data_IF_175317586313
#
_entry.id   IF_175317586313
#
_cell.length_a   1.000
_cell.length_b   1.000
_cell.length_c   1.000
_cell.angle_alpha   90.00
_cell.angle_beta   90.00
_cell.angle_gamma   90.00
#
_symmetry.space_group_name_H-M   'P 1'
#
loop_
_entity.id
_entity.type
_entity.pdbx_description
1 polymer ?
#
# COMPACT_ATOMS: atom_id res chain seq x y z
N UNK A 1 -12.40 36.38 -1.64
CA UNK A 1 -10.68 37.22 -2.08
C UNK A 1 -9.98 35.99 -1.02
N UNK A 2 -10.48 35.01 -0.46
CA UNK A 2 -9.94 34.20 0.29
C UNK A 2 -9.32 33.05 -0.56
N UNK A 3 -9.29 33.02 -1.70
CA UNK A 3 -8.67 31.52 -2.76
C UNK A 3 -7.72 31.74 -3.39
N UNK A 4 -7.32 33.48 -3.71
CA UNK A 4 -6.16 33.42 -4.14
C UNK A 4 -4.49 33.03 -3.17
N UNK A 5 -4.74 34.04 -2.26
CA UNK A 5 -3.50 33.74 -1.27
C UNK A 5 -3.72 32.07 -0.79
N UNK A 6 -4.76 31.51 -0.62
CA UNK A 6 -5.12 29.81 -0.23
C UNK A 6 -3.91 29.17 -1.40
N UNK A 7 -4.53 29.67 -2.36
CA UNK A 7 -3.87 29.23 -3.36
C UNK A 7 -2.28 29.38 -3.91
N UNK A 8 -1.91 30.30 -3.68
CA UNK A 8 -0.38 30.96 -3.19
C UNK A 8 0.15 29.88 -2.43
N UNK A 9 -0.58 30.13 -0.69
CA UNK A 9 0.27 28.89 -0.02
C UNK A 9 0.29 27.39 -0.46
N UNK A 10 -1.03 26.91 -1.00
CA UNK A 10 -0.50 25.70 -1.33
C UNK A 10 -0.25 25.16 -2.46
N UNK A 11 0.30 26.21 -3.47
CA UNK A 11 1.67 25.96 -4.27
C UNK A 11 2.87 26.08 -3.48
N UNK A 12 3.35 27.03 -2.71
CA UNK A 12 4.68 27.04 -2.21
C UNK A 12 4.28 25.67 -1.42
N UNK A 13 3.08 25.26 -0.73
CA UNK A 13 3.64 23.94 0.00
C UNK A 13 3.69 22.87 -1.18
N UNK A 14 2.94 22.40 -1.64
CA UNK A 14 3.56 21.42 -3.00
C UNK A 14 4.85 21.46 -3.51
N UNK A 15 6.23 22.35 -3.68
CA UNK A 15 6.51 23.20 -3.95
C UNK A 15 8.13 22.02 -3.05
N UNK A 16 7.49 22.73 -1.50
CA UNK A 16 8.32 22.41 -0.45
C UNK A 16 8.56 20.86 -0.43
N UNK A 17 7.01 20.07 -0.38
CA UNK A 17 6.87 18.51 -0.55
C UNK A 17 7.60 18.32 -1.82
N UNK A 18 7.62 18.96 -2.65
CA UNK A 18 8.31 17.92 -4.36
C UNK A 18 9.81 17.90 -4.03
N UNK A 19 10.51 19.32 -3.26
CA UNK A 19 11.54 19.15 -3.41
C UNK A 19 12.47 18.20 -1.94
N UNK A 20 11.37 18.03 -0.69
CA UNK A 20 11.57 17.19 0.32
C UNK A 20 11.56 15.64 -0.03
N UNK A 21 10.74 15.41 -1.38
CA UNK A 21 10.51 14.04 -2.06
C UNK A 21 12.03 13.86 -2.50
N UNK A 22 12.73 14.92 -3.29
CA UNK A 22 13.93 14.40 -4.11
C UNK A 22 15.16 14.24 -3.17
N UNK A 23 15.38 14.97 -2.14
CA UNK A 23 15.82 15.08 -0.91
C UNK A 23 16.13 13.34 -0.51
N UNK A 24 14.85 12.90 -0.42
CA UNK A 24 14.70 11.65 0.48
C UNK A 24 15.16 11.00 -0.59
N UNK A 25 14.55 10.74 -1.81
CA UNK A 25 14.84 9.85 -2.56
C UNK A 25 16.81 10.12 -3.32
N UNK A 26 17.44 10.86 -3.17
CA UNK A 26 18.79 10.75 -2.83
C UNK A 26 19.80 10.90 -1.92
N UNK A 27 18.87 11.43 -0.62
CA UNK A 27 20.60 11.01 0.75
C UNK A 27 19.25 10.41 1.81
N UNK A 28 17.79 9.48 1.81
CA UNK A 28 17.36 8.85 2.78
C UNK A 28 16.66 9.89 3.30
N UNK A 29 15.25 8.99 4.15
CA UNK A 29 14.52 9.83 4.86
C UNK A 29 15.56 10.17 6.46
N UNK A 30 16.71 10.01 6.77
CA UNK A 30 17.14 10.05 7.60
C UNK A 30 17.99 11.85 7.51
N UNK A 31 18.19 11.50 6.49
CA UNK A 31 19.10 13.13 6.07
C UNK A 31 18.24 14.02 5.59
N UNK A 32 16.82 14.10 5.63
CA UNK A 32 15.77 15.52 5.61
C UNK A 32 16.03 16.46 6.02
N UNK A 33 15.94 17.70 5.22
CA UNK A 33 16.72 19.00 6.25
C UNK A 33 15.51 19.96 4.96
N UNK A 34 14.74 20.91 6.10
CA UNK A 34 14.11 21.84 5.67
C UNK A 34 15.24 23.35 5.73
N UNK A 35 16.10 23.36 6.05
CA UNK A 35 17.42 24.11 5.62
C UNK A 35 18.04 23.81 3.67
N UNK A 36 18.07 23.24 3.65
CA UNK A 36 18.34 21.76 2.42
C UNK A 36 17.14 22.57 1.25
N UNK A 37 15.67 22.36 2.01
CA UNK A 37 14.66 22.70 0.90
C UNK A 37 14.57 24.30 0.76
N UNK A 38 14.88 25.22 1.98
CA UNK A 38 14.92 26.43 1.31
C UNK A 38 16.00 27.11 1.00
N UNK A 39 16.82 26.42 0.84
CA UNK A 39 18.12 27.00 -0.06
C UNK A 39 17.86 26.45 -1.90
N UNK A 40 17.21 25.27 -1.40
CA UNK A 40 17.03 24.59 -3.34
C UNK A 40 15.68 25.64 -3.70
N UNK A 41 14.98 26.08 -3.00
CA UNK A 41 13.41 27.22 -3.14
C UNK A 41 13.86 28.57 -3.36
N UNK A 42 15.32 28.78 -2.85
CA UNK A 42 15.51 30.15 -3.18
C UNK A 42 14.81 31.32 -1.69
N UNK A 43 15.04 30.53 -1.05
CA UNK A 43 13.66 30.82 0.32
C UNK A 43 14.71 31.04 1.55
N UNK A 44 15.14 31.90 2.71
CA UNK A 44 15.57 32.11 4.09
C UNK A 44 14.73 31.17 4.46
N UNK A 45 15.59 30.61 5.58
CA UNK A 45 14.88 28.83 6.27
C UNK A 45 13.64 29.41 7.40
N UNK A 46 14.09 30.84 7.80
CA UNK A 46 12.94 31.28 8.74
C UNK A 46 11.38 31.29 8.16
N UNK A 47 11.79 31.27 6.59
CA UNK A 47 10.38 31.16 5.87
C UNK A 47 9.65 30.12 5.81
N UNK A 48 10.48 28.80 5.39
CA UNK A 48 10.05 27.49 5.11
C UNK A 48 9.04 27.20 6.41
N UNK A 49 10.04 27.55 7.89
CA UNK A 49 9.69 26.98 8.96
C UNK A 49 7.99 27.78 9.58
N UNK A 50 7.57 28.59 8.68
CA UNK A 50 6.11 28.79 8.38
C UNK A 50 5.04 28.03 7.96
N UNK A 51 5.57 27.44 7.31
CA UNK A 51 4.58 26.12 6.10
C UNK A 51 5.09 24.46 7.21
N UNK A 52 6.10 24.33 7.55
CA UNK A 52 6.85 23.17 8.69
C UNK A 52 7.25 23.59 9.67
N UNK A 53 6.41 23.40 10.92
CA UNK A 53 7.23 23.71 12.19
C UNK A 53 8.73 22.69 12.61
N UNK A 54 8.60 21.76 11.93
CA UNK A 54 9.60 20.71 12.07
C UNK A 54 10.08 19.77 10.86
N UNK A 55 10.98 19.38 10.71
CA UNK A 55 11.43 17.98 9.99
C UNK A 55 10.75 17.12 10.15
N UNK A 56 9.76 16.91 11.13
CA UNK A 56 9.21 15.31 11.30
C UNK A 56 7.81 16.01 10.59
N UNK A 57 7.40 17.12 10.43
CA UNK A 57 6.15 17.68 10.43
C UNK A 57 6.28 17.19 8.67
N UNK A 58 7.11 17.79 8.38
CA UNK A 58 7.38 17.54 7.10
C UNK A 58 7.49 16.13 6.44
N UNK A 59 7.92 15.29 7.13
CA UNK A 59 7.86 13.71 7.40
C UNK A 59 6.65 13.21 7.21
N UNK A 60 5.96 13.99 8.36
CA UNK A 60 4.83 12.89 8.55
C UNK A 60 4.01 13.25 7.14
N UNK A 61 3.80 14.38 6.82
CA UNK A 61 3.33 15.14 5.44
C UNK A 61 3.77 14.24 4.08
N UNK A 62 5.19 13.76 4.13
CA UNK A 62 5.42 13.03 2.96
C UNK A 62 5.11 11.58 3.34
N UNK A 63 4.48 10.88 4.24
CA UNK A 63 3.84 10.02 5.17
C UNK A 63 3.07 9.51 4.16
N UNK A 64 1.75 10.77 4.82
CA UNK A 64 0.37 10.72 4.18
C UNK A 64 0.58 10.84 3.01
N UNK A 65 1.20 11.53 2.31
CA UNK A 65 1.05 11.59 0.69
C UNK A 65 1.63 10.39 -0.15
N UNK A 66 2.59 9.72 0.46
CA UNK A 66 3.02 8.40 0.09
C UNK A 66 1.63 7.44 0.48
N UNK A 67 1.31 7.16 1.41
CA UNK A 67 0.02 6.20 1.24
C UNK A 67 -0.64 6.97 0.60
N UNK A 68 -1.43 7.97 0.34
CA UNK A 68 -2.31 8.32 -0.77
C UNK A 68 -2.21 7.80 -1.70
N UNK A 69 -1.02 8.38 -2.35
CA UNK A 69 -1.01 7.57 -3.50
C UNK A 69 -0.79 6.04 -3.70
N UNK A 70 -0.33 5.60 -2.76
CA UNK A 70 -0.14 3.97 -2.97
C UNK A 70 -2.00 3.65 -2.66
N UNK A 71 -2.80 4.37 -2.22
CA UNK A 71 -4.37 3.73 -1.88
C UNK A 71 -5.00 3.79 -3.20
N UNK A 72 -4.05 5.15 -4.04
CA UNK A 72 -5.22 5.94 -5.21
C UNK A 72 -4.73 4.50 -6.01
N UNK A 73 -3.65 4.17 -6.08
CA UNK A 73 -3.12 3.35 -7.38
C UNK A 73 -3.48 1.87 -7.01
N UNK A 74 -3.82 1.41 -5.86
CA UNK A 74 -4.84 0.37 -5.51
C UNK A 74 -6.46 0.81 -5.89
N UNK A 75 -6.76 1.15 -5.52
CA UNK A 75 -8.28 1.75 -5.79
C UNK A 75 -7.79 1.98 -6.96
N UNK A 76 -7.40 2.43 -7.63
CA UNK A 76 -7.46 3.05 -9.75
C UNK A 76 -7.77 1.51 -10.09
N UNK A 77 -6.34 0.88 -9.62
CA UNK A 77 -6.82 -1.07 -10.11
C UNK A 77 -7.55 -1.38 -10.08
N UNK A 78 -8.92 -2.00 -8.90
CA UNK A 78 -9.41 -2.28 -8.96
C UNK A 78 -10.65 -2.10 -9.60
N UNK A 79 -10.63 -0.50 -9.88
CA UNK A 79 -11.67 0.50 -10.55
C UNK A 79 -11.66 0.22 -11.55
N UNK A 80 -10.48 -0.34 -12.33
CA UNK A 80 -9.92 -1.30 -13.73
C UNK A 80 -10.96 -2.41 -14.27
N UNK A 81 -11.41 -3.06 -13.48
CA UNK A 81 -12.14 -4.07 -13.24
C UNK A 81 -13.42 -4.05 -13.84
N UNK A 82 -14.32 -4.16 -15.09
CA UNK A 82 -15.90 -3.83 -15.34
C UNK A 82 -16.38 -4.49 -14.48
N UNK A 83 -16.10 -6.01 -14.58
CA UNK A 83 -16.98 -6.45 -14.23
C UNK A 83 -16.62 -7.22 -12.35
N UNK A 84 -17.39 -6.66 -11.99
CA UNK A 84 -16.92 -6.27 -10.05
C UNK A 84 -17.42 -7.59 -9.24
N UNK A 85 -18.02 -8.80 -9.87
CA UNK A 85 -18.00 -10.26 -9.25
C UNK A 85 -16.62 -10.51 -9.77
N UNK A 86 -15.68 -10.63 -10.45
CA UNK A 86 -14.48 -11.01 -10.77
C UNK A 86 -13.59 -11.13 -10.03
N UNK A 87 -13.99 -11.92 -8.53
CA UNK A 87 -13.03 -11.07 -7.65
C UNK A 87 -11.80 -11.52 -7.86
N UNK A 88 -11.18 -12.76 -8.31
CA UNK A 88 -9.97 -13.02 -8.98
C UNK A 88 -9.00 -11.71 -10.15
N UNK A 89 -9.49 -11.48 -10.93
CA UNK A 89 -9.41 -10.48 -11.85
C UNK A 89 -9.32 -8.89 -10.81
N UNK A 90 -10.09 -8.67 -9.88
CA UNK A 90 -9.69 -7.80 -9.12
C UNK A 90 -8.36 -7.76 -8.60
N UNK A 91 -8.21 -8.67 -7.63
CA UNK A 91 -7.40 -9.10 -6.76
C UNK A 91 -5.77 -9.24 -7.40
N UNK A 92 -5.61 -9.71 -9.27
CA UNK A 92 -4.60 -9.12 -9.32
C UNK A 92 -4.18 -7.57 -10.09
N UNK A 93 -5.66 -7.51 -10.71
CA UNK A 93 -5.30 -5.58 -10.92
C UNK A 93 -4.75 -4.82 -9.74
N UNK A 94 -5.56 -5.14 -8.48
CA UNK A 94 -5.00 -4.49 -7.02
C UNK A 94 -3.76 -4.76 -6.75
N UNK A 95 -3.57 -6.20 -6.89
CA UNK A 95 -2.18 -6.44 -6.10
C UNK A 95 -1.28 -5.65 -7.35
N UNK A 96 -1.03 -6.09 -8.50
CA UNK A 96 -0.33 -5.27 -9.85
C UNK A 96 -0.20 -3.89 -9.86
N UNK A 97 -1.34 -3.16 -9.73
CA UNK A 97 -1.59 -1.98 -9.08
C UNK A 97 -0.47 -1.41 -8.22
N UNK A 98 -0.09 -1.86 -6.94
CA UNK A 98 0.53 -1.17 -5.76
C UNK A 98 1.51 -2.02 -6.02
N UNK A 99 2.14 -2.79 -6.91
CA UNK A 99 3.68 -3.08 -6.99
C UNK A 99 3.86 -2.51 -8.50
N UNK A 100 3.47 -1.72 -9.40
CA UNK A 100 3.66 -1.01 -10.08
C UNK A 100 4.04 0.43 -9.63
N UNK A 101 3.44 0.83 -8.76
CA UNK A 101 3.58 2.62 -8.19
C UNK A 101 4.85 2.17 -7.02
N UNK A 102 5.03 0.93 -6.25
CA UNK A 102 5.79 0.82 -5.76
C UNK A 102 7.49 0.57 -6.80
N UNK A 103 7.81 -0.08 -7.83
CA UNK A 103 8.30 0.51 -8.57
C UNK A 103 8.78 1.38 -9.38
N UNK A 104 7.96 2.10 -9.27
CA UNK A 104 7.64 3.82 -10.12
C UNK A 104 8.18 4.93 -9.13
N UNK A 105 8.07 4.29 -7.40
CA UNK A 105 8.26 4.95 -6.38
C UNK A 105 9.39 4.63 -5.81
N UNK A 106 10.44 4.66 -5.85
CA UNK A 106 10.96 3.45 -4.61
C UNK A 106 11.35 4.09 -3.59
N UNK A 107 11.70 5.08 -3.14
CA UNK A 107 11.86 5.94 -2.44
C UNK A 107 10.69 5.67 -1.63
N UNK A 108 10.15 6.57 -1.92
CA UNK A 108 8.15 6.40 -1.14
C UNK A 108 7.95 5.09 -0.48
N UNK A 109 8.43 4.23 -1.14
CA UNK A 109 8.06 2.76 -0.75
C UNK A 109 8.60 2.44 0.33
N UNK A 110 9.92 3.18 0.45
CA UNK A 110 11.13 2.68 1.32
C UNK A 110 10.85 3.34 2.65
N UNK A 111 10.37 4.61 2.18
CA UNK A 111 10.25 5.58 3.53
C UNK A 111 8.84 5.00 4.18
N UNK A 112 7.87 3.97 3.56
CA UNK A 112 6.44 3.73 4.18
C UNK A 112 6.38 2.05 4.57
N UNK A 113 7.68 1.25 4.47
CA UNK A 113 8.15 0.02 4.53
C UNK A 113 9.47 -0.30 4.67
N UNK A 114 10.14 0.68 4.54
CA UNK A 114 12.12 0.10 4.49
C UNK A 114 12.09 0.03 6.22
N UNK A 115 13.27 0.65 6.53
CA UNK A 115 13.93 0.95 7.69
C UNK A 115 13.11 2.23 8.32
N UNK A 116 12.87 2.23 9.72
CA UNK A 116 12.48 3.40 10.52
C UNK A 116 13.32 4.42 10.52
N UNK A 117 12.82 5.62 10.73
CA UNK A 117 13.46 6.78 10.48
C UNK A 117 13.85 6.57 11.92
N UNK A 118 14.94 6.79 12.43
CA UNK A 118 15.57 7.26 13.84
C UNK A 118 15.23 8.36 14.31
N UNK A 119 14.30 8.24 15.52
CA UNK A 119 13.93 9.66 16.34
C UNK A 119 12.47 9.98 15.67
N UNK A 120 12.25 9.63 14.50
CA UNK A 120 10.56 10.01 14.12
C UNK A 120 9.68 8.71 15.41
N UNK A 121 8.69 9.00 14.90
CA UNK A 121 7.46 8.47 15.36
C UNK A 121 6.20 9.28 14.66
N UNK A 122 5.59 8.66 14.23
CA UNK A 122 4.28 8.73 13.07
C UNK A 122 3.19 9.17 13.99
N UNK A 123 2.46 10.18 13.73
CA UNK A 123 1.29 10.46 14.76
C UNK A 123 0.11 9.66 14.30
N UNK A 124 -0.92 9.80 15.50
CA UNK A 124 -2.22 9.37 14.94
C UNK A 124 -2.90 10.10 13.50
N UNK A 125 -2.72 10.81 12.96
CA UNK A 125 -3.09 11.38 11.85
C UNK A 125 -2.45 10.41 10.65
N UNK A 126 -1.73 9.75 10.30
CA UNK A 126 -0.95 8.64 9.43
C UNK A 126 -1.55 7.27 9.29
N UNK A 127 -2.14 7.16 10.56
CA UNK A 127 -3.50 5.74 10.45
C UNK A 127 -4.29 5.55 9.32
N UNK A 128 -4.84 6.34 9.17
CA UNK A 128 -6.20 6.72 8.06
C UNK A 128 -5.26 6.42 6.47
N UNK A 129 -4.66 7.30 6.04
CA UNK A 129 -3.90 7.46 5.05
C UNK A 129 -3.10 6.02 4.74
N UNK A 130 -3.01 5.33 6.06
CA UNK A 130 -1.59 3.89 6.46
C UNK A 130 -2.94 2.83 5.93
N UNK A 131 -4.15 3.17 6.04
CA UNK A 131 -5.37 1.81 5.78
C UNK A 131 -5.47 2.06 4.89
N UNK A 132 -5.73 2.92 3.56
CA UNK A 132 -6.74 3.33 2.55
C UNK A 132 -6.03 2.17 1.92
N UNK A 133 -4.75 1.51 1.40
CA UNK A 133 -4.13 0.62 -0.05
C UNK A 133 -5.04 -1.03 1.00
N UNK A 134 -4.99 -1.09 2.84
CA UNK A 134 -5.36 -2.57 3.05
C UNK A 134 -6.92 -2.11 2.86
N UNK A 135 -7.84 -1.42 2.77
CA UNK A 135 -9.20 -1.23 2.71
C UNK A 135 -9.57 -1.47 1.64
N UNK A 136 -8.68 -1.84 0.21
CA UNK A 136 -9.36 -2.13 -0.93
C UNK A 136 -9.36 -3.50 -0.94
N UNK A 137 -8.07 -4.20 -0.24
CA UNK A 137 -8.87 -5.43 -0.04
C UNK A 137 -9.90 -5.82 0.70
N UNK A 138 -9.56 -5.27 1.91
CA UNK A 138 -10.90 -5.68 2.86
C UNK A 138 -12.43 -5.59 2.14
N UNK A 139 -12.63 -4.81 0.90
CA UNK A 139 -13.90 -4.46 0.36
C UNK A 139 -13.78 -5.79 -0.48
N UNK A 140 -13.19 -5.78 -0.77
CA UNK A 140 -12.98 -6.93 -2.19
C UNK A 140 -13.68 -8.42 -1.62
N UNK A 141 -13.08 -8.46 -0.57
CA UNK A 141 -13.08 -9.86 0.31
C UNK A 141 -14.94 -9.87 1.04
N UNK A 142 -14.94 -8.51 1.57
CA UNK A 142 -16.63 -8.34 1.74
C UNK A 142 -17.59 -8.54 1.51
N UNK A 143 -17.12 -8.00 -0.02
CA UNK A 143 -18.39 -7.94 -1.33
C UNK A 143 -18.50 -9.24 -1.81
N UNK A 144 -17.32 -10.35 -1.70
CA UNK A 144 -17.39 -11.73 -2.27
C UNK A 144 -18.23 -12.75 -1.22
N UNK A 145 -17.82 -12.28 0.35
CA UNK A 145 -19.06 -12.73 0.84
C UNK A 145 -20.28 -12.55 1.13
N UNK A 146 -20.42 -11.27 0.83
CA UNK A 146 -22.12 -10.88 0.39
C UNK A 146 -22.60 -11.66 -0.69
N UNK A 147 -21.70 -11.85 -1.46
CA UNK A 147 -22.45 -12.80 -2.50
C UNK A 147 -22.35 -14.07 -2.50
N UNK A 148 -22.24 -14.96 -1.08
CA UNK A 148 -22.64 -16.04 -0.70
C UNK A 148 -21.50 -16.93 -1.22
N UNK A 149 -20.33 -16.16 -2.02
CA UNK A 149 -18.87 -16.97 -1.69
C UNK A 149 -17.67 -16.92 -0.74
N UNK A 150 -17.68 -18.13 -0.12
CA UNK A 150 -16.73 -18.44 0.65
C UNK A 150 -15.55 -19.08 0.24
N UNK A 151 -13.96 -18.49 1.13
CA UNK A 151 -12.71 -18.74 0.97
C UNK A 151 -12.55 -20.46 0.48
N UNK A 152 -11.61 -20.89 -0.23
CA UNK A 152 -11.45 -22.17 -0.58
C UNK A 152 -10.96 -23.16 0.74
N UNK A 153 -10.39 -22.33 1.45
CA UNK A 153 -8.90 -22.96 2.58
C UNK A 153 -9.79 -22.14 4.21
N UNK A 154 -10.21 -23.48 5.13
CA UNK A 154 -10.50 -22.78 6.30
C UNK A 154 -8.64 -23.03 6.67
N UNK A 155 -8.54 -21.94 6.92
CA UNK A 155 -7.14 -21.38 7.61
C UNK A 155 -7.40 -21.69 9.39
N UNK A 156 -6.88 -22.31 10.03
CA UNK A 156 -7.14 -22.50 11.61
C UNK A 156 -6.48 -21.04 12.16
N UNK A 157 -7.41 -20.45 12.59
CA UNK A 157 -6.71 -19.46 13.10
C UNK A 157 -6.44 -19.42 14.52
N UNK A 158 -5.13 -19.23 14.70
CA UNK A 158 -4.41 -19.37 16.57
C UNK A 158 -5.32 -18.41 17.05
N UNK A 159 -5.45 -19.24 18.42
CA UNK A 159 -6.46 -18.77 19.20
C UNK A 159 -5.85 -17.12 19.75
N UNK A 160 -4.64 -17.23 20.17
CA UNK A 160 -4.31 -15.63 20.06
C UNK A 160 -4.75 -14.76 19.16
N UNK A 161 -5.04 -15.42 18.35
CA UNK A 161 -5.03 -14.11 16.86
C UNK A 161 -6.67 -13.88 16.75
N UNK A 162 -7.78 -14.22 17.23
CA UNK A 162 -8.95 -14.85 17.49
C UNK A 162 -9.80 -12.99 18.10
N UNK A 163 -9.22 -12.51 19.16
CA UNK A 163 -9.44 -11.09 20.01
C UNK A 163 -9.31 -9.85 18.90
N UNK A 164 -8.13 -9.86 18.23
CA UNK A 164 -7.18 -9.22 17.36
C UNK A 164 -8.52 -8.98 15.63
N UNK A 165 -9.04 -9.80 15.06
CA UNK A 165 -9.31 -9.95 14.27
C UNK A 165 -10.70 -9.70 14.22
N UNK A 166 -11.35 -10.06 15.65
CA UNK A 166 -12.86 -9.54 16.49
C UNK A 166 -12.96 -7.69 16.50
N UNK A 167 -11.52 -7.82 17.05
CA UNK A 167 -11.48 -5.69 17.17
C UNK A 167 -11.16 -5.24 16.04
N UNK A 168 -10.27 -5.80 15.01
CA UNK A 168 -10.40 -5.45 13.28
C UNK A 168 -11.84 -5.54 12.84
N UNK A 169 -12.28 -6.62 12.86
CA UNK A 169 -13.87 -6.71 12.59
C UNK A 169 -14.91 -5.34 12.75
N UNK A 170 -14.72 -5.26 14.40
CA UNK A 170 -15.13 -4.14 14.45
C UNK A 170 -15.55 -2.58 14.31
N UNK A 171 -13.49 -2.38 14.13
CA UNK A 171 -13.22 -1.50 13.84
C UNK A 171 -13.34 -0.95 12.49
N UNK A 172 -13.25 -1.87 11.60
CA UNK A 172 -13.55 -1.92 10.35
C UNK A 172 -15.18 -1.47 9.87
N UNK A 173 -15.64 -1.93 10.59
CA UNK A 173 -17.68 -1.81 10.18
C UNK A 173 -17.92 -3.17 9.08
N UNK A 174 -17.00 -3.94 8.41
CA UNK A 174 -17.06 -4.59 7.22
C UNK A 174 -17.42 -5.88 7.86
N UNK A 175 -18.68 -5.97 6.94
CA UNK A 175 -19.01 -7.76 7.36
C UNK A 175 -18.26 -8.71 6.53
N UNK A 176 -17.21 -8.96 7.32
CA UNK A 176 -16.20 -9.99 6.81
C UNK A 176 -15.84 -11.18 7.80
N UNK A 177 -16.20 -12.47 7.84
CA UNK A 177 -15.74 -13.44 8.81
C UNK A 177 -14.59 -13.77 8.88
N UNK A 178 -13.96 -14.12 10.24
CA UNK A 178 -12.57 -13.71 10.90
C UNK A 178 -11.80 -14.90 10.15
N UNK A 179 -12.26 -16.00 9.30
CA UNK A 179 -11.70 -17.05 8.21
C UNK A 179 -11.32 -16.26 7.07
N UNK A 180 -11.82 -15.67 6.21
CA UNK A 180 -12.15 -14.75 5.28
C UNK A 180 -10.74 -13.52 5.50
N UNK A 181 -10.94 -12.94 6.77
CA UNK A 181 -10.15 -11.78 6.82
C UNK A 181 -8.69 -12.46 7.46
N UNK A 182 -8.87 -13.71 8.31
CA UNK A 182 -7.02 -14.34 8.34
C UNK A 182 -6.76 -14.43 6.93
N UNK A 183 -7.41 -15.24 5.87
CA UNK A 183 -6.73 -15.90 4.21
C UNK A 183 -6.09 -14.17 3.64
N UNK A 184 -7.31 -13.79 3.59
CA UNK A 184 -6.89 -12.34 2.91
C UNK A 184 -5.58 -11.74 3.68
N UNK A 185 -5.33 -11.38 5.11
CA UNK A 185 -4.32 -10.65 5.66
C UNK A 185 -2.62 -11.40 4.97
N UNK A 186 -2.89 -13.23 5.50
CA UNK A 186 -1.88 -14.10 5.30
C UNK A 186 -1.59 -13.51 3.42
N UNK A 187 -2.55 -13.37 2.71
CA UNK A 187 -2.67 -13.15 0.67
C UNK A 187 -1.55 -11.68 0.78
N UNK A 188 -2.17 -10.85 1.41
CA UNK A 188 -1.51 -9.49 1.94
C UNK A 188 0.21 -9.55 2.41
N UNK A 189 -0.15 -10.12 3.29
CA UNK A 189 1.74 -10.23 3.84
C UNK A 189 2.38 -11.17 2.57
N UNK A 190 2.52 -11.61 1.57
CA UNK A 190 2.70 -12.22 0.87
C UNK A 190 3.59 -11.36 0.09
N UNK A 191 2.25 -10.53 -0.36
CA UNK A 191 2.20 -9.89 -1.24
C UNK A 191 3.47 -8.87 -1.24
N UNK A 192 2.85 -8.09 0.06
CA UNK A 192 3.82 -7.13 0.19
C UNK A 192 5.21 -7.45 0.44
N UNK A 193 5.22 -8.76 1.29
CA UNK A 193 6.57 -9.49 1.34
C UNK A 193 7.57 -9.24 0.01
N UNK A 194 6.50 -9.70 -0.99
CA UNK A 194 7.26 -10.39 -2.70
C UNK A 194 8.08 -9.04 -2.93
N UNK A 195 7.01 -7.62 -2.93
CA UNK A 195 7.33 -6.53 -3.65
C UNK A 195 8.86 -6.02 -2.76
N UNK A 196 8.79 -5.85 -1.34
CA UNK A 196 9.72 -5.85 -0.61
C UNK A 196 10.93 -6.78 -0.53
N UNK A 197 10.94 -7.98 -0.74
CA UNK A 197 11.99 -8.55 -1.72
C UNK A 197 12.57 -7.91 -2.10
N UNK A 198 11.90 -7.41 -3.91
CA UNK A 198 12.32 -7.27 -4.88
C UNK A 198 13.29 -5.72 -4.96
N UNK A 199 12.03 -4.91 -3.99
CA UNK A 199 13.02 -3.49 -4.32
C UNK A 199 13.74 -3.19 -3.25
N UNK A 200 14.23 -4.40 -2.10
CA UNK A 200 14.78 -4.53 -1.75
C UNK A 200 16.25 -4.85 -1.90
N UNK A 201 16.55 -6.09 -2.99
CA UNK A 201 17.11 -6.33 -3.41
C UNK A 201 17.58 -7.72 -3.30
N UNK A 202 16.59 -8.15 -2.38
CA UNK A 202 16.57 -9.43 -1.68
C UNK A 202 16.77 -10.67 -2.75
N UNK A 203 16.32 -10.53 -3.41
CA UNK A 203 16.43 -10.85 -4.77
C UNK A 203 17.64 -11.35 -6.09
N UNK A 204 18.39 -10.05 -5.82
CA UNK A 204 19.61 -10.13 -6.39
C UNK A 204 20.39 -11.07 -6.56
N UNK A 205 20.90 -11.71 -7.76
CA UNK A 205 21.35 -13.06 -7.54
C UNK A 205 20.99 -14.02 -7.06
N UNK A 206 19.35 -14.41 -6.80
CA UNK A 206 18.67 -15.51 -6.31
C UNK A 206 17.35 -15.44 -7.45
N UNK A 207 16.84 -14.76 -8.29
CA UNK A 207 15.85 -15.08 -9.09
C UNK A 207 15.77 -13.97 -9.90
N UNK A 208 16.35 -14.07 -11.53
CA UNK A 208 16.97 -13.27 -12.12
C UNK A 208 15.06 -12.79 -12.81
N UNK A 209 14.30 -13.20 -12.58
CA UNK A 209 12.85 -12.78 -13.08
C UNK A 209 11.69 -12.45 -12.02
N UNK A 210 12.10 -11.72 -11.20
CA UNK A 210 11.37 -11.20 -9.92
C UNK A 210 9.75 -10.54 -10.21
N UNK A 211 9.32 -10.48 -11.55
CA UNK A 211 7.99 -10.28 -11.92
C UNK A 211 7.13 -11.66 -11.83
N UNK A 212 8.13 -12.60 -12.41
CA UNK A 212 7.63 -14.34 -12.57
C UNK A 212 7.23 -14.58 -11.27
N UNK A 213 8.34 -14.39 -10.03
CA UNK A 213 8.01 -14.70 -8.84
C UNK A 213 6.17 -14.27 -7.82
N UNK A 214 6.67 -12.90 -8.35
CA UNK A 214 5.22 -11.90 -7.85
C UNK A 214 3.78 -12.75 -8.63
N UNK A 215 4.02 -12.94 -9.83
CA UNK A 215 3.04 -13.60 -10.90
C UNK A 215 2.52 -14.91 -9.63
N UNK A 216 3.61 -15.66 -9.42
CA UNK A 216 3.49 -16.73 -9.01
C UNK A 216 3.04 -16.89 -7.55
N UNK A 217 3.04 -15.70 -6.65
CA UNK A 217 2.77 -15.42 -5.33
C UNK A 217 1.13 -15.19 -5.68
N UNK A 218 0.71 -14.05 -6.38
CA UNK A 218 -0.43 -13.40 -6.76
C UNK A 218 -1.57 -14.55 -6.77
N UNK A 219 -1.21 -15.51 -8.21
CA UNK A 219 -2.11 -16.27 -8.16
C UNK A 219 -1.75 -17.63 -7.27
N UNK A 220 -0.86 -17.93 -6.33
CA UNK A 220 -1.07 -18.87 -5.07
C UNK A 220 -2.23 -18.30 -4.38
N UNK A 221 -2.07 -17.13 -3.90
CA UNK A 221 -2.75 -16.53 -2.38
C UNK A 221 -4.25 -16.31 -3.21
N UNK A 222 -4.49 -16.04 -5.11
CA UNK A 222 -5.67 -15.87 -5.36
C UNK A 222 -6.55 -17.14 -5.15
N UNK A 223 -5.94 -18.30 -5.63
CA UNK A 223 -6.19 -19.49 -5.70
C UNK A 223 -6.81 -20.05 -4.26
N UNK A 224 -6.17 -19.44 -3.45
CA UNK A 224 -6.57 -19.48 -1.91
C UNK A 224 -8.08 -19.18 -1.35
N UNK A 225 -7.97 -17.95 -1.88
CA UNK A 225 -9.52 -16.97 -1.38
C UNK A 225 -10.63 -17.43 -2.21
N UNK A 226 -10.03 -17.53 -3.77
CA UNK A 226 -11.33 -17.53 -4.34
C UNK A 226 -11.71 -18.92 -5.12
N UNK A 227 -11.90 -20.10 -4.64
CA UNK A 227 -11.92 -21.55 -4.99
C UNK A 227 -13.50 -21.16 -5.66
N UNK A 228 -12.70 -22.10 -7.24
CA UNK A 228 -13.60 -22.50 -8.36
C UNK A 228 -13.86 -21.91 -9.74
N UNK A 229 -12.75 -21.02 -9.57
CA UNK A 229 -11.99 -20.15 -11.07
C UNK A 229 -10.88 -20.43 -12.03
N UNK A 230 -10.77 -21.80 -11.46
CA UNK A 230 -9.86 -22.45 -12.54
C UNK A 230 -10.36 -23.07 -13.47
N UNK A 231 -10.57 -22.66 -14.84
CA UNK A 231 -11.01 -23.33 -16.04
C UNK A 231 -10.84 -24.46 -16.02
N UNK A 232 -11.64 -25.80 -16.17
CA UNK A 232 -11.85 -27.01 -16.63
C UNK A 232 -10.75 -27.52 -17.03
N UNK A 233 -10.02 -28.01 -16.21
CA UNK A 233 -8.75 -29.21 -16.43
C UNK A 233 -10.08 -30.61 -17.38
N UNK A 234 -10.18 -30.53 -18.69
CA UNK A 234 -10.07 -31.21 -19.57
C UNK A 234 -9.52 -32.36 -18.87
N UNK A 235 -10.11 -33.48 -19.08
CA UNK A 235 -8.72 -34.96 -18.85
C UNK A 235 -8.73 -34.96 -20.13
N UNK A 236 -7.65 -35.62 -20.64
CA UNK A 236 -7.01 -35.93 -21.82
C UNK A 236 -7.36 -36.69 -22.05
N UNK A 237 -8.63 -37.33 -22.62
CA UNK A 237 -8.52 -38.93 -23.27
C UNK A 237 -7.33 -39.39 -24.19
N UNK A 238 -6.68 -39.84 -23.24
CA UNK A 238 -5.58 -40.80 -24.22
C UNK A 238 -6.18 -42.08 -24.67
N UNK A 239 -6.55 -42.24 -25.73
CA UNK A 239 -6.48 -43.28 -26.94
C UNK A 239 -6.22 -44.83 -26.50
#
# INVERSE_FOLDING_TARGET
MAGVRERARAGVIAEIVRLARLQVAESGAAALSLRAVARDLGMVSSAVYRYFASRDELLTQLIIDSYDRLGEAAEAADASVKRRSDYPARWRAITHGIRQWAIDNPSEYALLFGTPVPGYAAPQDTIGPAGRYTWVLLRLLAEMEASGRTSAVATPIPVALRSDLTALRSNLGIPVSDALLAVGMVAWANVMGAISLELFGHLHRVVDTPGALFEAVVREQGERMFPGTTASRRPSKRT
#
